data_IF_239688855249
#
_entry.id   IF_239688855249
#
_cell.length_a   1.000
_cell.length_b   1.000
_cell.length_c   1.000
_cell.angle_alpha   90.00
_cell.angle_beta   90.00
_cell.angle_gamma   90.00
#
_symmetry.space_group_name_H-M   'P 1'
#
loop_
_entity.id
_entity.type
_entity.pdbx_description
1 polymer ?
#
# COMPACT_ATOMS: atom_id res chain seq x y z
N UNK A 1 -7.30 -12.66 -2.49
CA UNK A 1 -8.58 -12.68 -2.18
C UNK A 1 -8.26 -14.24 -3.39
N UNK A 2 -8.61 -14.12 -4.32
CA UNK A 2 -8.46 -15.46 -5.26
C UNK A 2 -7.81 -16.79 -4.50
N UNK A 3 -6.83 -16.52 -4.59
CA UNK A 3 -5.76 -17.29 -3.81
C UNK A 3 -5.75 -17.84 -2.46
N UNK A 4 -5.96 -16.47 -1.35
CA UNK A 4 -5.85 -16.72 -0.11
C UNK A 4 -7.55 -17.52 0.64
N UNK A 5 -8.46 -16.95 -0.25
CA UNK A 5 -9.99 -18.25 0.67
C UNK A 5 -9.43 -19.87 0.40
N UNK A 6 -8.97 -20.13 -0.71
CA UNK A 6 -8.74 -21.66 -0.44
C UNK A 6 -7.34 -21.87 -0.06
N UNK A 7 -6.16 -21.25 0.30
CA UNK A 7 -5.16 -21.60 0.50
C UNK A 7 -4.45 -21.30 2.11
N UNK A 8 -5.78 -20.34 1.93
CA UNK A 8 -5.42 -20.29 3.51
C UNK A 8 -4.29 -18.39 3.58
N UNK A 9 -4.36 -18.17 5.07
CA UNK A 9 -3.01 -16.76 5.02
C UNK A 9 -1.83 -16.89 4.17
N UNK A 10 -1.28 -15.97 3.58
CA UNK A 10 0.36 -15.88 2.66
C UNK A 10 0.97 -15.44 3.68
N UNK A 11 2.02 -15.80 3.61
CA UNK A 11 3.51 -15.43 4.46
C UNK A 11 4.48 -15.50 3.95
N UNK A 12 5.24 -13.79 2.93
CA UNK A 12 6.53 -13.58 2.60
C UNK A 12 7.35 -13.22 3.42
N UNK A 13 8.30 -14.02 2.97
CA UNK A 13 9.64 -13.30 3.92
C UNK A 13 10.53 -12.82 2.87
N UNK A 14 10.76 -11.50 3.20
CA UNK A 14 11.42 -10.57 2.04
C UNK A 14 12.98 -11.11 2.65
N UNK A 15 13.71 -11.28 1.56
CA UNK A 15 14.93 -11.81 1.12
C UNK A 15 15.59 -13.08 2.13
N UNK A 16 14.57 -13.81 2.08
CA UNK A 16 14.41 -15.28 2.34
C UNK A 16 15.02 -15.44 3.64
N UNK A 17 15.03 -13.92 5.00
CA UNK A 17 15.64 -14.40 6.26
C UNK A 17 14.53 -14.88 7.00
N UNK A 18 14.52 -16.18 7.34
CA UNK A 18 13.38 -16.81 8.63
C UNK A 18 12.95 -15.25 9.43
N UNK A 19 11.90 -15.40 10.11
CA UNK A 19 11.52 -14.42 11.33
C UNK A 19 12.10 -15.30 12.32
N UNK A 20 12.42 -14.04 13.34
CA UNK A 20 11.98 -13.20 13.65
C UNK A 20 12.82 -11.57 12.99
N UNK A 21 13.69 -11.93 12.01
CA UNK A 21 14.55 -10.68 12.09
C UNK A 21 14.55 -10.22 10.83
N UNK A 22 14.02 -11.04 10.27
CA UNK A 22 13.27 -10.70 8.64
C UNK A 22 11.93 -9.60 8.40
N UNK A 23 11.39 -9.08 7.23
CA UNK A 23 10.56 -8.71 7.46
C UNK A 23 9.81 -8.98 6.57
N UNK A 24 8.26 -9.60 7.11
CA UNK A 24 7.50 -10.55 6.79
C UNK A 24 6.13 -9.82 6.51
N UNK A 25 6.09 -9.85 4.92
CA UNK A 25 4.41 -10.06 4.58
C UNK A 25 3.10 -10.75 4.57
N UNK A 26 2.17 -10.23 5.50
CA UNK A 26 1.35 -11.31 5.60
C UNK A 26 -0.08 -10.79 4.88
N UNK A 27 -0.28 -12.13 3.89
CA UNK A 27 -2.16 -11.74 3.18
C UNK A 27 -2.20 -12.65 3.48
N UNK A 28 -3.72 -12.04 4.48
CA UNK A 28 -5.02 -12.57 4.76
C UNK A 28 -5.81 -12.23 4.32
N UNK A 29 -7.55 -12.83 4.78
CA UNK A 29 -8.72 -12.30 3.62
C UNK A 29 -8.57 -10.38 3.89
N UNK A 30 -8.36 -10.17 5.27
CA UNK A 30 -9.15 -8.40 5.09
C UNK A 30 -8.31 -7.93 4.52
N UNK A 31 -6.75 -8.09 4.89
CA UNK A 31 -5.59 -7.12 4.21
C UNK A 31 -6.00 -7.42 2.65
N UNK A 32 -5.73 -8.80 1.74
CA UNK A 32 -6.37 -8.79 0.87
C UNK A 32 -7.19 -7.84 0.02
N UNK A 33 -8.19 -7.37 1.32
CA UNK A 33 -10.07 -6.93 0.62
C UNK A 33 -9.17 -5.98 0.47
N UNK A 34 -8.76 -5.41 1.60
CA UNK A 34 -8.09 -3.72 1.97
C UNK A 34 -7.36 -3.12 0.58
N UNK A 35 -6.26 -3.84 0.23
CA UNK A 35 -5.29 -3.65 -1.09
C UNK A 35 -6.41 -3.46 -2.11
N UNK A 36 -7.08 -4.37 -2.25
CA UNK A 36 -7.90 -4.64 -3.55
C UNK A 36 -8.78 -3.57 -3.36
N UNK A 37 -9.38 -2.93 -3.15
CA UNK A 37 -10.40 -1.84 -2.66
C UNK A 37 -8.99 -0.73 -2.53
N UNK A 38 -7.84 -0.15 -2.03
CA UNK A 38 -6.86 0.46 -2.28
C UNK A 38 -6.37 0.36 -3.83
N UNK A 39 -6.28 -0.61 -4.34
CA UNK A 39 -5.86 -0.71 -6.05
C UNK A 39 -7.76 0.30 -6.82
N UNK A 40 -8.64 -0.13 -6.56
CA UNK A 40 -9.82 0.15 -6.99
C UNK A 40 -9.99 1.17 -6.85
N UNK A 41 -9.92 2.18 -6.05
CA UNK A 41 -10.07 3.60 -5.64
C UNK A 41 -8.82 4.45 -6.14
N UNK A 42 -7.87 3.93 -6.32
CA UNK A 42 -6.59 4.34 -6.60
C UNK A 42 -6.61 4.37 -7.94
N UNK A 43 -7.25 3.26 -8.87
CA UNK A 43 -7.81 3.95 -10.31
C UNK A 43 -8.72 4.53 -10.91
N UNK A 44 -10.13 4.89 -9.68
CA UNK A 44 -10.94 5.65 -9.82
C UNK A 44 -10.48 7.30 -9.81
N UNK A 45 -9.41 7.08 -8.50
CA UNK A 45 -8.55 8.68 -8.68
C UNK A 45 -7.83 9.26 -9.47
N UNK A 46 -7.00 8.27 -10.17
CA UNK A 46 -5.89 8.60 -11.20
C UNK A 46 -7.11 8.84 -12.27
N UNK A 47 -8.08 7.91 -12.64
CA UNK A 47 -9.19 8.49 -13.43
C UNK A 47 -9.72 10.05 -13.85
N UNK A 48 -10.50 10.28 -12.46
CA UNK A 48 -10.55 11.69 -12.06
C UNK A 48 -9.48 12.10 -12.24
N UNK A 49 -8.67 12.26 -12.01
CA UNK A 49 -7.24 13.76 -11.53
C UNK A 49 -7.17 13.88 -13.27
N UNK A 50 -7.32 12.68 -14.16
CA UNK A 50 -6.83 13.33 -15.56
C UNK A 50 -7.84 14.14 -16.05
N UNK A 51 -8.41 14.54 -15.62
CA UNK A 51 -9.80 15.87 -15.93
C UNK A 51 -8.99 17.24 -15.44
N UNK A 52 -7.71 17.06 -15.25
CA UNK A 52 -7.14 18.65 -14.92
C UNK A 52 -6.37 18.82 -13.51
N UNK A 53 -6.76 18.02 -12.81
CA UNK A 53 -6.23 18.08 -11.39
C UNK A 53 -4.97 17.45 -11.24
N UNK A 54 -4.61 16.74 -11.92
CA UNK A 54 -2.69 16.05 -12.00
C UNK A 54 -2.23 17.39 -13.03
N UNK A 55 -2.43 18.26 -13.45
CA UNK A 55 -1.44 19.06 -13.76
C UNK A 55 -1.23 20.29 -13.16
N UNK A 56 -2.21 20.18 -11.78
CA UNK A 56 -2.14 20.85 -10.26
C UNK A 56 -0.46 21.29 -9.59
N UNK A 57 0.10 19.93 -9.98
CA UNK A 57 1.13 19.37 -8.80
C UNK A 57 2.13 18.41 -9.53
N UNK A 58 3.42 19.20 -9.96
CA UNK A 58 4.50 18.77 -10.69
C UNK A 58 4.64 17.49 -10.29
N UNK A 59 4.41 16.40 -9.37
CA UNK A 59 4.60 15.31 -8.83
C UNK A 59 3.36 14.99 -8.09
N UNK A 60 2.48 14.71 -8.89
CA UNK A 60 1.15 14.22 -8.55
C UNK A 60 1.17 12.69 -8.80
N UNK A 61 0.80 12.32 -9.97
CA UNK A 61 1.19 10.79 -10.45
C UNK A 61 2.27 9.93 -9.14
N UNK A 62 3.64 10.80 -9.32
CA UNK A 62 4.17 9.91 -8.13
C UNK A 62 3.76 9.90 -7.14
N UNK A 63 3.41 11.13 -6.64
CA UNK A 63 3.10 10.99 -4.62
C UNK A 63 1.88 9.94 -5.00
N UNK A 64 0.73 10.22 -5.51
CA UNK A 64 -0.64 9.27 -5.53
C UNK A 64 0.04 7.94 -5.94
N UNK A 65 1.12 7.66 -6.52
CA UNK A 65 1.76 5.98 -6.23
C UNK A 65 2.25 5.39 -4.94
N UNK A 66 3.28 6.44 -4.50
CA UNK A 66 3.43 6.62 -3.12
C UNK A 66 2.99 6.63 -1.82
N UNK A 67 1.63 7.47 -2.11
CA UNK A 67 0.55 7.06 -1.11
C UNK A 67 -0.17 5.80 -1.08
N UNK A 68 -0.38 5.04 -2.44
CA UNK A 68 -0.62 3.75 -2.47
C UNK A 68 -0.02 2.69 -2.03
N UNK A 69 1.29 2.84 -2.23
CA UNK A 69 2.54 2.28 -1.53
C UNK A 69 2.46 2.06 -0.34
N UNK A 70 2.43 3.09 0.36
CA UNK A 70 2.04 3.14 1.92
C UNK A 70 1.14 2.63 2.38
N UNK A 71 0.05 2.66 2.13
CA UNK A 71 -1.61 2.96 2.15
C UNK A 71 -1.28 0.64 2.42
N UNK A 72 -0.90 0.55 1.09
CA UNK A 72 -0.50 -1.26 1.10
C UNK A 72 0.63 -1.89 1.86
N UNK A 73 1.47 -0.71 2.16
CA UNK A 73 2.78 -1.77 3.17
C UNK A 73 1.69 -1.77 4.56
N UNK A 74 1.26 -0.77 4.69
CA UNK A 74 0.63 -1.05 6.21
C UNK A 74 -0.58 -2.29 6.34
N UNK A 75 -1.48 -2.68 5.34
CA UNK A 75 -1.91 -3.62 5.69
C UNK A 75 -0.99 -4.49 5.11
N UNK A 76 -0.21 -5.29 4.38
CA UNK A 76 0.32 -6.18 4.10
C UNK A 76 1.60 -6.78 5.36
N UNK A 77 2.31 -5.90 6.14
CA UNK A 77 2.93 -5.60 6.99
C UNK A 77 2.55 -6.65 8.28
N UNK A 78 3.33 -7.39 8.72
CA UNK A 78 2.98 -8.46 9.91
C UNK A 78 3.82 -8.02 11.15
N UNK A 79 4.53 -6.66 11.21
CA UNK A 79 5.64 -6.47 12.09
C UNK A 79 5.11 -4.80 12.43
N UNK A 80 4.99 -4.59 13.79
CA UNK A 80 4.83 -3.01 14.30
C UNK A 80 5.92 -2.11 13.74
N UNK A 81 6.71 -2.44 13.78
CA UNK A 81 8.36 -1.38 12.98
C UNK A 81 7.81 -0.96 11.81
N UNK A 82 7.46 -1.98 10.61
CA UNK A 82 7.34 -1.22 9.44
C UNK A 82 6.13 -0.80 9.32
N UNK A 83 5.07 -1.24 10.19
CA UNK A 83 3.82 -0.50 10.30
C UNK A 83 3.67 0.77 10.19
N UNK A 84 4.98 1.31 11.23
CA UNK A 84 5.16 2.91 11.54
C UNK A 84 5.67 3.09 10.47
N UNK A 85 6.60 2.59 9.72
CA UNK A 85 7.49 2.86 8.69
C UNK A 85 6.47 3.54 7.05
N UNK A 86 5.79 2.03 7.16
CA UNK A 86 4.68 2.60 6.01
C UNK A 86 3.63 3.96 6.22
N UNK A 87 3.38 3.80 7.95
CA UNK A 87 2.55 5.23 7.94
C UNK A 87 3.48 6.54 7.86
N UNK A 88 4.55 6.61 7.80
CA UNK A 88 4.99 8.08 7.71
C UNK A 88 5.20 7.92 6.07
N UNK A 89 5.67 6.97 5.35
CA UNK A 89 5.15 7.09 3.76
C UNK A 89 4.39 7.81 3.33
N UNK A 90 2.93 6.61 3.74
CA UNK A 90 1.57 7.25 4.07
C UNK A 90 1.90 9.07 4.30
N UNK A 91 2.27 9.32 5.13
CA UNK A 91 1.65 10.80 5.70
C UNK A 91 2.41 11.82 4.89
N UNK A 92 3.44 11.21 4.97
CA UNK A 92 5.02 12.25 4.01
C UNK A 92 4.16 12.68 2.12
N UNK A 93 3.88 11.60 1.84
CA UNK A 93 2.96 11.18 0.69
C UNK A 93 1.47 12.10 0.23
N UNK A 94 0.61 11.85 1.61
CA UNK A 94 -0.73 13.05 1.52
C UNK A 94 -0.14 14.52 1.91
N UNK A 95 1.41 14.56 2.91
CA UNK A 95 1.16 16.30 2.69
C UNK A 95 1.23 16.76 1.23
N UNK A 96 2.63 15.80 0.74
CA UNK A 96 3.03 16.27 -0.19
C UNK A 96 1.94 16.65 -1.11
N UNK A 97 0.67 15.59 -1.42
CA UNK A 97 -0.30 15.86 -2.50
C UNK A 97 -1.28 17.20 -1.79
N UNK A 98 -1.05 17.37 -0.52
CA UNK A 98 -1.95 18.57 0.00
C UNK A 98 -1.24 19.75 -0.91
N UNK A 99 -0.42 20.41 -0.71
CA UNK A 99 0.70 21.12 -1.34
C UNK A 99 0.77 21.40 -2.70
#
# INVERSE_FOLDING_TARGET
LLHVQPSGIQVFAIGNWQAPFGIVLVADQVSTLLVSLTALLCFVCSLYSCAGDDERGSFFHPLLHFLVMGVNGAFLTGDAFNLFVFFEILLIASYALLM
#
